data_IF_190893098646
#
_entry.id   IF_190893098646
#
_cell.length_a   1.000
_cell.length_b   1.000
_cell.length_c   1.000
_cell.angle_alpha   90.00
_cell.angle_beta   90.00
_cell.angle_gamma   90.00
#
_symmetry.space_group_name_H-M   'P 1'
#
loop_
_entity.id
_entity.type
_entity.pdbx_description
1 polymer ?
#
# COMPACT_ATOMS: atom_id res chain seq x y z
N UNK A 1 -4.86 -11.93 -6.76
CA UNK A 1 -4.20 -10.36 -6.83
C UNK A 1 -2.98 -10.16 -8.05
N UNK A 2 -3.92 -9.19 -9.11
CA UNK A 2 -2.74 -8.57 -10.19
C UNK A 2 -2.87 -7.08 -10.42
N UNK A 3 -3.11 -6.12 -9.16
CA UNK A 3 -2.68 -5.10 -9.00
C UNK A 3 -1.89 -4.25 -8.53
N UNK A 4 -0.98 -4.97 -7.87
CA UNK A 4 -0.07 -4.60 -6.73
C UNK A 4 1.02 -4.94 -7.83
N UNK A 5 2.40 -3.95 -7.72
CA UNK A 5 3.47 -4.24 -8.68
C UNK A 5 4.40 -5.22 -7.49
N UNK A 6 5.66 -5.23 -8.14
CA UNK A 6 6.50 -6.26 -6.88
C UNK A 6 7.18 -5.06 -6.12
N UNK A 7 6.93 -5.61 -5.01
CA UNK A 7 7.57 -5.04 -3.72
C UNK A 7 8.88 -5.09 -3.54
N UNK A 8 9.82 -4.41 -3.37
CA UNK A 8 10.85 -4.25 -3.13
C UNK A 8 11.73 -4.58 -1.92
N UNK A 9 11.02 -4.77 -0.94
CA UNK A 9 11.06 -5.10 0.82
C UNK A 9 10.13 -6.42 0.85
N UNK A 10 10.40 -7.68 1.84
CA UNK A 10 9.76 -8.64 1.96
C UNK A 10 8.53 -8.09 3.07
N UNK A 11 9.22 -7.27 4.24
CA UNK A 11 8.47 -6.87 5.01
C UNK A 11 6.43 -6.10 4.13
N UNK A 12 7.09 -5.62 2.83
CA UNK A 12 6.28 -5.31 2.49
C UNK A 12 5.48 -5.75 1.81
N UNK A 13 5.83 -6.71 1.05
CA UNK A 13 5.31 -8.12 0.70
C UNK A 13 4.26 -8.88 1.51
N UNK A 14 4.92 -9.10 2.73
CA UNK A 14 4.16 -9.86 3.32
C UNK A 14 2.96 -9.26 4.03
N UNK A 15 3.33 -7.83 4.72
CA UNK A 15 2.20 -6.67 4.35
C UNK A 15 0.92 -6.65 3.71
N UNK A 16 1.03 -6.67 2.49
CA UNK A 16 0.09 -6.55 1.36
C UNK A 16 -0.76 -8.35 0.82
N UNK A 17 0.00 -9.21 1.43
CA UNK A 17 -0.20 -10.05 1.54
C UNK A 17 -0.87 -10.98 2.70
N UNK A 18 -0.90 -10.23 3.87
CA UNK A 18 -1.47 -10.58 4.98
C UNK A 18 -3.14 -9.90 5.05
N UNK A 19 -2.75 -8.51 4.34
CA UNK A 19 -4.13 -7.73 4.22
C UNK A 19 -5.08 -8.37 3.33
N UNK A 20 -4.88 -8.67 2.19
CA UNK A 20 -4.96 -9.65 1.35
C UNK A 20 -6.17 -10.77 1.65
N UNK A 21 -5.69 -11.69 2.75
CA UNK A 21 -5.89 -12.86 3.55
C UNK A 21 -7.09 -12.48 4.00
N UNK A 22 -7.01 -11.23 5.12
CA UNK A 22 -7.84 -10.92 5.75
C UNK A 22 -9.06 -10.40 5.12
N UNK A 23 -9.19 -9.58 4.27
CA UNK A 23 -10.07 -9.33 3.04
C UNK A 23 -10.82 -10.00 2.90
N UNK A 24 -10.06 -11.53 1.69
CA UNK A 24 -10.66 -12.53 1.44
C UNK A 24 -12.10 -13.19 2.73
N UNK A 25 -11.26 -12.98 3.74
CA UNK A 25 -12.20 -13.55 4.98
C UNK A 25 -12.83 -13.20 5.71
N UNK A 26 -12.75 -11.42 5.48
CA UNK A 26 -13.75 -10.80 6.08
C UNK A 26 -15.26 -10.88 5.01
N UNK A 27 -14.43 -10.54 3.57
CA UNK A 27 -16.02 -10.52 2.53
C UNK A 27 -16.49 -12.23 2.62
N UNK A 28 -15.87 -13.41 2.97
CA UNK A 28 -16.47 -14.45 3.39
C UNK A 28 -17.07 -14.74 4.40
N UNK A 29 -16.96 -14.31 5.47
CA UNK A 29 -17.60 -13.95 6.44
C UNK A 29 -18.80 -12.75 6.84
N UNK A 30 -18.87 -11.86 5.73
CA UNK A 30 -19.86 -10.87 5.42
C UNK A 30 -20.90 -11.69 4.79
N UNK A 31 -20.70 -12.46 3.34
CA UNK A 31 -21.62 -13.40 2.87
C UNK A 31 -22.45 -14.41 3.41
N UNK A 32 -21.58 -14.86 4.38
CA UNK A 32 -22.50 -15.89 5.56
C UNK A 32 -23.48 -15.22 6.54
N UNK A 33 -22.93 -14.06 6.53
CA UNK A 33 -24.04 -13.16 7.70
C UNK A 33 -25.51 -12.47 6.55
N UNK A 34 -25.29 -13.18 5.25
CA UNK A 34 -25.95 -12.65 4.22
C UNK A 34 -26.26 -11.00 3.78
N UNK A 35 -24.93 -10.49 4.45
CA UNK A 35 -24.89 -9.09 3.98
C UNK A 35 -24.19 -8.73 2.60
N UNK A 36 -24.53 -7.77 2.06
CA UNK A 36 -24.26 -7.27 0.57
C UNK A 36 -23.68 -5.69 0.52
N UNK A 37 -23.03 -5.61 -0.34
CA UNK A 37 -22.34 -4.26 -0.30
C UNK A 37 -22.94 -3.26 -1.18
N UNK A 38 -22.98 -2.34 -0.89
CA UNK A 38 -23.46 -1.22 -1.90
C UNK A 38 -22.40 -1.47 -3.33
N UNK A 39 -23.62 -1.66 -4.59
CA UNK A 39 -23.04 -1.67 -5.69
C UNK A 39 -22.90 0.16 -6.17
N UNK A 40 -21.40 0.25 -6.39
CA UNK A 40 -21.38 1.73 -6.82
C UNK A 40 -21.11 2.04 -8.59
N UNK A 41 -21.10 2.88 -9.03
CA UNK A 41 -20.94 3.27 -11.09
C UNK A 41 -19.32 3.09 -10.72
N UNK A 42 -19.03 1.85 -12.19
CA UNK A 42 -17.67 1.69 -12.58
C UNK A 42 -16.55 2.90 -12.55
N UNK A 43 -17.27 3.51 -12.89
CA UNK A 43 -16.64 4.78 -13.35
C UNK A 43 -16.15 5.47 -11.83
N UNK A 44 -16.56 5.50 -10.72
CA UNK A 44 -16.17 6.17 -9.31
C UNK A 44 -14.91 4.70 -9.10
N UNK A 45 -15.45 3.61 -9.22
CA UNK A 45 -14.39 2.66 -8.91
C UNK A 45 -12.75 2.89 -9.85
N UNK A 46 -13.26 3.26 -11.33
CA UNK A 46 -11.93 3.94 -12.00
C UNK A 46 -11.48 5.06 -11.26
N UNK A 47 -11.83 6.17 -10.71
CA UNK A 47 -11.45 7.38 -10.91
C UNK A 47 -10.53 7.34 -9.65
N UNK A 48 -10.81 6.42 -8.48
CA UNK A 48 -10.17 5.99 -7.21
C UNK A 48 -8.79 5.19 -7.63
N UNK A 49 -9.09 4.37 -8.74
CA UNK A 49 -8.03 3.69 -8.84
C UNK A 49 -6.91 4.70 -9.98
N UNK A 50 -6.89 5.47 -10.89
CA UNK A 50 -6.31 6.68 -11.28
C UNK A 50 -5.52 7.66 -10.31
N UNK A 51 -6.63 7.97 -9.29
CA UNK A 51 -6.15 8.38 -8.01
C UNK A 51 -4.62 7.74 -7.60
N UNK A 52 -5.17 6.77 -7.20
CA UNK A 52 -4.26 5.68 -6.11
C UNK A 52 -2.66 5.51 -7.06
N UNK A 53 -3.08 5.38 -8.11
CA UNK A 53 -1.92 5.65 -9.71
C UNK A 53 -1.09 7.03 -9.65
N UNK A 54 -2.08 7.84 -9.34
CA UNK A 54 -1.13 9.05 -9.68
C UNK A 54 -0.39 9.98 -8.59
N UNK A 55 -0.98 9.13 -7.42
CA UNK A 55 -0.62 10.24 -6.19
C UNK A 55 -0.19 9.34 -5.02
N UNK A 56 -0.51 8.11 -5.29
CA UNK A 56 0.17 7.14 -4.65
C UNK A 56 -0.46 7.08 -3.18
N UNK A 57 -0.01 7.11 -1.97
CA UNK A 57 0.03 7.26 -0.71
C UNK A 57 0.12 8.80 0.04
N UNK A 58 0.32 9.80 -0.62
CA UNK A 58 -0.08 11.05 -0.33
C UNK A 58 -1.36 11.66 -1.15
N UNK A 59 -1.80 11.03 -1.51
CA UNK A 59 -3.18 11.25 -2.13
C UNK A 59 -4.27 11.21 -1.48
N UNK A 60 -5.38 11.55 -1.77
CA UNK A 60 -6.68 11.30 -1.73
C UNK A 60 -7.59 10.39 -2.14
N UNK A 61 -8.92 9.62 -1.99
CA UNK A 61 -9.41 9.24 -2.49
C UNK A 61 -11.02 9.12 -1.78
N UNK A 62 -12.32 8.84 -2.89
CA UNK A 62 -13.20 9.63 -2.83
C UNK A 62 -13.44 8.00 -1.68
N UNK A 63 -14.44 8.53 -0.79
CA UNK A 63 -15.30 8.11 0.31
C UNK A 63 -16.68 7.90 -0.35
N UNK A 64 -17.23 6.92 -0.31
CA UNK A 64 -18.79 6.84 -1.55
C UNK A 64 -19.82 6.72 -0.31
N UNK A 65 -19.67 6.55 1.17
CA UNK A 65 -20.33 7.09 1.64
C UNK A 65 -20.40 8.47 2.47
N UNK A 66 -19.17 9.18 2.74
CA UNK A 66 -19.32 10.72 2.65
C UNK A 66 -19.26 11.68 1.78
N UNK A 67 -19.36 10.73 0.67
CA UNK A 67 -19.04 11.68 -0.86
C UNK A 67 -18.38 12.64 -0.74
N UNK A 68 -17.04 12.74 -0.13
CA UNK A 68 -15.77 13.51 -0.04
C UNK A 68 -14.44 12.52 -0.35
N UNK A 69 -13.51 13.64 -0.55
CA UNK A 69 -11.88 13.58 -0.49
C UNK A 69 -11.57 13.35 0.45
N UNK A 70 -11.15 11.94 0.93
CA UNK A 70 -10.58 11.44 1.97
C UNK A 70 -8.72 11.40 1.92
N UNK A 71 -8.36 11.66 2.43
CA UNK A 71 -6.66 11.26 2.75
C UNK A 71 -6.55 9.76 3.08
N UNK A 72 -5.63 8.83 2.14
CA UNK A 72 -5.11 7.63 1.89
C UNK A 72 -4.87 7.16 3.48
N UNK A 73 -4.07 7.84 4.26
CA UNK A 73 -3.92 7.17 5.74
C UNK A 73 -4.71 7.37 6.46
N UNK A 74 -6.22 8.17 6.42
CA UNK A 74 -7.29 7.99 7.52
C UNK A 74 -8.22 6.89 6.69
N UNK A 75 -7.92 6.54 5.53
CA UNK A 75 -8.86 5.44 5.08
C UNK A 75 -8.02 4.32 5.34
N UNK A 76 -6.52 4.03 5.69
CA UNK A 76 -5.75 2.73 6.03
C UNK A 76 -6.40 2.35 7.54
N UNK A 77 -6.47 3.65 8.26
CA UNK A 77 -6.80 3.02 9.62
C UNK A 77 -8.23 2.52 9.67
N UNK A 78 -9.21 3.44 9.11
CA UNK A 78 -10.04 2.58 9.08
C UNK A 78 -10.32 0.86 8.35
N UNK A 79 -9.77 1.38 7.15
CA UNK A 79 -9.64 -0.15 6.66
C UNK A 79 -9.13 -1.39 7.48
N UNK A 80 -7.64 -0.89 8.70
CA UNK A 80 -7.16 -1.71 9.55
C UNK A 80 -8.05 -2.36 10.44
N UNK A 81 -8.88 -1.51 11.06
CA UNK A 81 -9.82 -1.65 12.02
C UNK A 81 -10.92 -2.34 11.29
N UNK A 82 -11.07 -2.29 10.10
CA UNK A 82 -12.30 -3.43 9.88
C UNK A 82 -11.98 -4.59 9.70
N UNK A 83 -10.39 -4.89 9.13
CA UNK A 83 -10.05 -6.04 8.82
C UNK A 83 -9.53 -7.08 10.15
N UNK A 84 -9.26 -5.85 11.49
CA UNK A 84 -8.57 -6.38 12.74
C UNK A 84 -9.39 -8.11 12.82
N UNK A 85 -10.56 -8.43 13.10
CA UNK A 85 -11.18 -9.53 13.74
C UNK A 85 -10.61 -10.47 12.67
N UNK A 86 -10.21 -10.73 11.11
CA UNK A 86 -9.66 -11.35 10.68
C UNK A 86 -8.30 -11.24 10.87
N UNK A 87 -7.60 -10.28 10.88
CA UNK A 87 -5.92 -10.28 11.39
C UNK A 87 -5.59 -11.23 12.64
N UNK A 88 -6.44 -11.04 13.59
CA UNK A 88 -6.14 -11.73 14.99
C UNK A 88 -6.83 -13.16 14.89
N UNK A 89 -7.76 -14.05 13.86
CA UNK A 89 -8.08 -14.82 13.38
C UNK A 89 -6.83 -15.58 12.91
N UNK A 90 -6.17 -15.05 11.98
CA UNK A 90 -4.92 -15.17 11.48
C UNK A 90 -3.33 -15.52 11.88
N UNK A 91 -3.75 -14.71 12.94
CA UNK A 91 -2.52 -14.21 13.92
C UNK A 91 -1.57 -13.26 13.02
N UNK A 92 -1.65 -12.74 12.14
CA UNK A 92 -1.30 -11.64 11.27
C UNK A 92 -1.30 -10.34 11.60
N UNK A 93 -1.71 -9.65 12.85
CA UNK A 93 -1.84 -8.41 13.38
C UNK A 93 -0.40 -7.30 12.80
N UNK A 94 0.76 -8.09 13.25
CA UNK A 94 1.97 -6.90 13.37
C UNK A 94 2.08 -7.10 11.48
N UNK A 95 1.68 -8.07 10.77
CA UNK A 95 2.08 -7.86 9.59
C UNK A 95 0.93 -6.87 8.68
N UNK A 96 -0.43 -6.86 9.06
CA UNK A 96 -0.74 -6.10 8.30
C UNK A 96 -1.03 -4.06 9.25
N UNK A 97 -0.11 -4.23 10.43
CA UNK A 97 -0.10 -2.82 10.91
C UNK A 97 1.10 -2.66 10.00
N UNK A 98 2.42 -3.26 9.75
CA UNK A 98 3.22 -2.73 8.76
C UNK A 98 2.59 -1.80 8.00
N UNK A 99 1.61 -1.84 7.57
CA UNK A 99 1.38 -0.76 6.32
C UNK A 99 0.47 0.55 7.03
N UNK A 100 1.26 0.95 8.07
CA UNK A 100 1.26 2.31 8.99
C UNK A 100 2.84 2.64 8.61
N UNK A 101 3.91 1.58 8.59
CA UNK A 101 5.59 1.92 8.76
C UNK A 101 5.50 2.30 7.20
N UNK A 102 5.16 1.35 5.99
CA UNK A 102 4.75 2.02 4.62
C UNK A 102 4.78 3.27 4.49
N UNK A 103 2.88 3.60 5.17
CA UNK A 103 2.65 5.12 4.95
C UNK A 103 3.76 6.15 5.65
N UNK A 104 4.36 5.69 7.09
CA UNK A 104 4.80 6.37 7.28
C UNK A 104 6.71 6.76 6.99
N UNK A 105 7.03 5.65 6.34
CA UNK A 105 8.60 5.59 5.62
C UNK A 105 8.34 5.87 4.06
N UNK A 106 7.17 5.97 3.80
CA UNK A 106 6.91 6.34 2.37
C UNK A 106 7.13 5.14 1.41
N UNK A 107 6.80 4.93 0.02
CA UNK A 107 7.13 3.71 -0.79
C UNK A 107 8.04 3.23 -1.07
N UNK A 108 8.02 2.53 -1.76
CA UNK A 108 9.43 2.13 -2.65
C UNK A 108 9.72 3.17 -3.61
N UNK A 109 8.73 3.85 -4.33
CA UNK A 109 8.90 4.90 -5.25
C UNK A 109 9.58 6.38 -4.29
N UNK A 110 8.87 6.28 -3.84
CA UNK A 110 9.45 7.62 -2.72
C UNK A 110 11.19 7.22 -1.97
N UNK A 111 11.71 6.02 -1.89
CA UNK A 111 12.94 5.82 -1.46
C UNK A 111 13.56 6.02 -2.35
N UNK A 112 12.81 5.30 -3.73
CA UNK A 112 13.62 5.65 -4.79
C UNK A 112 13.95 7.24 -5.54
N UNK A 113 13.18 8.11 -5.55
CA UNK A 113 13.22 8.97 -5.24
C UNK A 113 13.98 10.00 -4.84
N UNK A 114 14.14 9.42 -3.81
CA UNK A 114 15.08 10.39 -2.76
C UNK A 114 16.54 9.59 -2.69
N UNK A 115 16.48 8.37 -2.87
CA UNK A 115 17.80 8.46 -3.32
C UNK A 115 18.98 8.90 -4.61
N UNK A 116 17.54 9.30 -5.40
CA UNK A 116 18.40 9.92 -6.60
C UNK A 116 18.25 11.40 -6.62
N UNK A 117 17.57 12.10 -6.00
CA UNK A 117 17.70 13.47 -5.73
C UNK A 117 18.82 13.53 -4.62
N UNK A 118 19.21 13.19 -3.41
CA UNK A 118 20.58 13.14 -2.99
C UNK A 118 21.98 12.47 -3.77
N UNK A 119 21.40 12.27 -4.87
CA UNK A 119 22.94 11.16 -5.77
C UNK A 119 23.03 12.72 -6.55
N UNK A 120 22.39 13.34 -7.13
CA UNK A 120 22.12 14.59 -7.98
C UNK A 120 22.60 15.91 -7.36
N UNK A 121 21.97 15.63 -5.80
CA UNK A 121 22.56 17.07 -4.63
C UNK A 121 23.92 16.85 -4.84
N UNK A 122 24.59 15.22 -4.63
CA UNK A 122 26.27 15.27 -4.55
C UNK A 122 27.19 15.26 -5.57
N UNK A 123 26.40 15.65 -6.99
CA UNK A 123 26.85 16.35 -8.01
C UNK A 123 26.75 14.83 -8.98
N UNK A 124 26.38 14.00 -8.79
CA UNK A 124 26.56 12.58 -9.89
C UNK A 124 25.79 13.15 -11.12
N UNK A 125 26.28 12.59 -12.00
CA UNK A 125 25.35 12.76 -12.73
C UNK A 125 24.10 11.53 -12.92
N UNK A 126 23.32 12.16 -14.06
CA UNK A 126 21.72 11.22 -14.50
C UNK A 126 22.24 9.40 -14.20
N UNK A 127 23.45 9.05 -14.74
CA UNK A 127 23.40 7.50 -15.11
C UNK A 127 24.33 7.24 -13.65
N UNK A 128 24.67 7.93 -13.07
CA UNK A 128 25.49 7.77 -11.84
C UNK A 128 24.11 7.62 -10.90
N UNK A 129 23.36 8.79 -10.71
CA UNK A 129 22.12 8.96 -10.04
C UNK A 129 21.30 7.14 -10.36
N UNK A 130 20.91 7.17 -11.92
CA UNK A 130 20.40 6.19 -11.74
C UNK A 130 20.47 4.72 -11.50
N UNK A 131 22.35 4.45 -11.31
CA UNK A 131 22.92 3.38 -10.83
C UNK A 131 22.78 3.41 -9.39
N UNK A 132 22.74 4.62 -8.77
CA UNK A 132 22.57 4.15 -7.12
C UNK A 132 21.61 4.36 -6.84
N UNK A 133 20.36 4.22 -7.42
CA UNK A 133 19.03 3.94 -7.34
C UNK A 133 18.85 2.02 -7.63
N UNK A 134 19.16 1.81 -8.93
CA UNK A 134 19.52 0.38 -8.92
C UNK A 134 20.01 -0.27 -7.64
N UNK A 135 21.35 0.15 -7.10
CA UNK A 135 22.11 -0.86 -6.07
C UNK A 135 20.90 -0.37 -4.68
N UNK A 136 20.58 0.31 -4.75
CA UNK A 136 19.80 0.17 -3.35
C UNK A 136 18.41 -0.58 -3.43
N UNK A 137 17.83 -0.68 -4.65
CA UNK A 137 17.01 -1.61 -4.60
C UNK A 137 17.27 -2.88 -4.66
N UNK A 138 19.03 -3.35 -5.20
CA UNK A 138 19.45 -4.83 -4.69
C UNK A 138 19.88 -4.76 -3.40
N UNK A 139 20.28 -3.93 -2.42
CA UNK A 139 20.07 -4.15 -0.96
C UNK A 139 18.92 -3.90 -0.55
N UNK A 140 17.73 -3.14 -1.07
CA UNK A 140 16.20 -3.58 -0.06
C UNK A 140 16.30 -4.44 0.13
N UNK A 141 16.34 -5.70 -1.44
CA UNK A 141 15.59 -6.64 -1.41
C UNK A 141 16.47 -8.15 -1.34
N UNK A 142 17.73 -7.88 -0.80
CA UNK A 142 18.60 -8.54 -0.12
C UNK A 142 18.37 -8.22 1.46
N UNK A 143 18.02 -7.83 2.05
CA UNK A 143 17.19 -7.52 3.49
C UNK A 143 16.35 -8.61 3.25
N UNK A 144 16.67 -9.67 4.33
CA UNK A 144 15.56 -10.37 4.48
C UNK A 144 14.58 -9.63 5.79
N UNK A 145 13.37 -10.48 5.76
CA UNK A 145 12.61 -9.94 6.83
C UNK A 145 12.89 -9.98 8.25
N UNK A 146 12.36 -8.69 8.64
CA UNK A 146 12.49 -8.08 10.35
C UNK A 146 12.25 -8.69 11.45
#
# INVERSE_FOLDING_TARGET
>A
MRITDVCTSIDDAICIAAMFQCWLRLLYRLRMNNQRWRRYEPMLIEENRWRAHRYGIDGELIDFGRGALIPYSELLDEILDLIREDAESFNCVSEVEHARQILAGGSSSHRQLGVYQSASERGADHQEALDAVVDHLQAETKRGPS
#
